data_IF_207716152921
#
_entry.id   IF_207716152921
#
_cell.length_a   1.000
_cell.length_b   1.000
_cell.length_c   1.000
_cell.angle_alpha   90.00
_cell.angle_beta   90.00
_cell.angle_gamma   90.00
#
_symmetry.space_group_name_H-M   'P 1'
#
loop_
_entity.id
_entity.type
_entity.pdbx_description
1 polymer ?
#
# COMPACT_ATOMS: atom_id res chain seq x y z
N UNK A 1 -36.73 -3.44 -15.57
CA UNK A 1 -37.99 -2.97 -14.84
C UNK A 1 -38.01 -1.63 -14.67
N UNK A 2 -38.84 -0.91 -15.29
CA UNK A 2 -39.24 0.31 -15.62
C UNK A 2 -39.32 1.61 -14.27
N UNK A 3 -38.29 2.61 -13.84
CA UNK A 3 -39.16 3.19 -13.11
C UNK A 3 -39.45 4.44 -13.73
N UNK A 4 -40.74 5.17 -13.78
CA UNK A 4 -41.40 6.16 -14.34
C UNK A 4 -41.02 6.93 -13.18
N UNK A 5 -41.08 8.15 -12.65
CA UNK A 5 -41.41 9.20 -11.79
C UNK A 5 -41.64 10.81 -12.48
N UNK A 6 -42.93 11.22 -12.77
CA UNK A 6 -43.56 11.97 -13.50
C UNK A 6 -43.05 13.87 -13.02
N UNK A 7 -42.41 14.61 -13.99
CA UNK A 7 -42.86 15.75 -13.93
C UNK A 7 -43.59 16.21 -14.01
N UNK A 8 -44.54 17.39 -13.32
CA UNK A 8 -45.88 18.06 -13.10
C UNK A 8 -45.46 18.93 -14.53
N UNK A 9 -46.51 19.32 -15.32
CA UNK A 9 -46.65 20.31 -16.24
C UNK A 9 -47.13 21.52 -15.81
N UNK A 10 -46.76 22.99 -16.14
CA UNK A 10 -47.38 24.32 -15.56
C UNK A 10 -48.11 24.69 -17.23
N UNK A 11 -49.36 25.06 -16.82
CA UNK A 11 -50.14 25.62 -18.39
C UNK A 11 -49.72 26.37 -18.14
N UNK A 12 -50.12 27.20 -19.33
CA UNK A 12 -50.19 28.08 -20.34
C UNK A 12 -50.84 29.17 -20.08
N UNK A 13 -50.23 30.79 -19.81
CA UNK A 13 -51.16 31.93 -19.92
C UNK A 13 -50.14 32.89 -20.80
N UNK A 14 -50.60 33.09 -22.01
CA UNK A 14 -49.67 34.11 -22.78
C UNK A 14 -49.65 35.80 -22.34
N UNK A 15 -48.85 36.75 -22.31
CA UNK A 15 -49.17 38.00 -23.11
C UNK A 15 -47.38 38.52 -23.23
N UNK A 16 -47.77 39.43 -24.21
CA UNK A 16 -46.20 39.97 -25.04
C UNK A 16 -45.39 41.07 -23.86
N UNK A 17 -44.32 41.05 -24.94
CA UNK A 17 -43.32 42.31 -25.27
C UNK A 17 -42.32 42.73 -24.38
N UNK A 18 -41.12 42.45 -24.35
CA UNK A 18 -39.85 43.03 -23.75
C UNK A 18 -38.34 42.29 -24.05
N UNK A 19 -37.72 42.66 -24.99
CA UNK A 19 -36.01 42.20 -24.80
C UNK A 19 -35.51 41.58 -23.78
N UNK A 20 -35.80 40.71 -23.62
CA UNK A 20 -34.70 39.77 -22.15
C UNK A 20 -33.03 39.55 -22.64
N UNK A 21 -32.53 40.28 -22.35
CA UNK A 21 -31.51 39.29 -22.40
C UNK A 21 -31.25 38.90 -21.10
N UNK A 22 -31.60 37.36 -21.01
CA UNK A 22 -31.32 36.75 -19.93
C UNK A 22 -30.01 35.78 -20.05
N UNK A 23 -28.82 36.29 -19.09
CA UNK A 23 -27.86 36.04 -18.85
C UNK A 23 -28.29 34.33 -18.68
N UNK A 24 -27.88 33.40 -19.47
CA UNK A 24 -28.20 31.96 -19.02
C UNK A 24 -26.90 31.29 -18.02
N UNK A 25 -27.88 31.20 -17.16
CA UNK A 25 -26.90 31.08 -16.18
C UNK A 25 -26.31 29.13 -16.77
N UNK A 26 -25.50 28.73 -17.52
CA UNK A 26 -24.92 27.35 -17.74
C UNK A 26 -24.54 26.65 -16.29
N UNK A 27 -25.51 25.94 -15.52
CA UNK A 27 -25.46 25.27 -14.23
C UNK A 27 -24.54 23.84 -15.16
N UNK A 28 -23.10 24.24 -15.30
CA UNK A 28 -22.65 23.05 -16.05
C UNK A 28 -22.48 21.70 -14.82
N UNK A 29 -23.39 20.90 -15.26
CA UNK A 29 -23.14 19.79 -14.03
C UNK A 29 -22.13 18.95 -14.32
N UNK A 30 -21.28 19.29 -13.49
CA UNK A 30 -19.44 18.45 -13.14
C UNK A 30 -19.91 17.44 -13.14
N UNK A 31 -19.58 16.44 -13.88
CA UNK A 31 -19.38 14.75 -13.72
C UNK A 31 -18.55 14.78 -11.84
N UNK A 32 -19.44 14.42 -11.60
CA UNK A 32 -18.68 13.76 -9.79
C UNK A 32 -17.80 12.83 -10.32
N UNK A 33 -16.24 13.02 -10.69
CA UNK A 33 -15.36 11.81 -10.61
C UNK A 33 -15.74 10.68 -9.27
N UNK A 34 -16.09 10.25 -9.76
CA UNK A 34 -16.08 8.82 -8.44
C UNK A 34 -14.93 8.40 -8.02
N UNK A 35 -15.29 9.20 -6.50
CA UNK A 35 -13.72 9.09 -6.06
C UNK A 35 -13.29 7.40 -6.10
N UNK A 36 -12.27 7.12 -6.13
CA UNK A 36 -11.03 6.25 -6.00
C UNK A 36 -12.04 5.24 -4.76
N UNK A 37 -12.19 4.14 -4.90
CA UNK A 37 -13.15 3.64 -3.94
C UNK A 37 -12.03 2.45 -3.15
N UNK A 38 -10.76 3.01 -3.06
CA UNK A 38 -9.62 2.42 -2.62
C UNK A 38 -8.61 3.60 -2.35
N UNK A 39 -7.65 3.09 -1.08
CA UNK A 39 -6.54 4.02 -0.98
C UNK A 39 -5.32 3.58 -2.20
N UNK A 40 -4.37 4.44 -2.50
CA UNK A 40 -3.77 4.37 -3.21
C UNK A 40 -2.68 2.58 -3.01
N UNK A 41 -2.56 1.67 -3.69
CA UNK A 41 -2.02 0.70 -3.08
C UNK A 41 -0.45 0.18 -3.09
N UNK A 42 -0.35 1.29 -3.16
CA UNK A 42 1.55 1.94 -3.25
C UNK A 42 1.79 3.08 -2.57
N UNK A 43 2.82 3.36 -1.95
CA UNK A 43 3.60 4.82 -1.64
C UNK A 43 3.70 5.86 -3.00
N UNK A 44 3.08 6.49 -2.97
CA UNK A 44 3.03 7.43 -4.30
C UNK A 44 4.62 8.44 -3.90
N UNK A 45 4.81 8.74 -2.92
CA UNK A 45 6.13 9.14 -2.61
C UNK A 45 7.26 8.47 -1.88
N UNK A 46 8.29 9.26 -1.39
CA UNK A 46 9.75 8.54 -1.27
C UNK A 46 9.04 8.81 0.48
N UNK A 47 9.54 7.86 1.36
CA UNK A 47 9.18 8.03 2.87
C UNK A 47 10.44 6.99 3.80
N UNK A 48 10.65 7.15 4.80
CA UNK A 48 11.25 6.18 5.84
C UNK A 48 10.45 6.20 6.74
N UNK A 49 9.88 4.90 7.55
CA UNK A 49 8.83 4.90 8.07
C UNK A 49 9.03 3.45 9.61
N UNK A 50 9.61 4.30 10.55
CA UNK A 50 9.66 3.16 10.97
C UNK A 50 8.51 1.92 12.12
N UNK A 51 8.57 1.18 12.35
CA UNK A 51 7.37 0.33 12.68
C UNK A 51 7.97 -0.37 14.11
N UNK A 52 6.93 -0.81 14.39
CA UNK A 52 6.68 -2.17 15.21
C UNK A 52 5.36 -3.12 14.50
N UNK A 53 6.15 -4.27 14.67
CA UNK A 53 5.58 -5.03 13.70
C UNK A 53 5.23 -6.20 14.99
N UNK A 54 3.78 -7.08 15.20
CA UNK A 54 3.99 -8.00 16.19
C UNK A 54 2.95 -9.29 15.59
N UNK A 55 3.64 -10.28 15.04
CA UNK A 55 2.76 -11.54 14.49
C UNK A 55 2.46 -12.07 15.86
N UNK A 56 1.14 -12.88 15.78
CA UNK A 56 0.46 -13.59 16.74
C UNK A 56 1.68 -14.81 17.36
N UNK A 57 1.68 -14.56 18.59
CA UNK A 57 2.40 -15.27 19.53
C UNK A 57 3.98 -15.25 19.27
N UNK A 58 4.43 -13.90 18.79
CA UNK A 58 5.85 -13.51 18.27
C UNK A 58 6.28 -12.07 19.06
N UNK A 59 6.92 -11.62 19.37
CA UNK A 59 7.54 -10.72 20.34
C UNK A 59 7.09 -9.30 19.34
N UNK A 60 6.80 -8.41 19.70
CA UNK A 60 6.93 -7.35 18.39
C UNK A 60 8.42 -6.97 18.42
N UNK A 61 8.89 -6.46 17.28
CA UNK A 61 9.99 -6.17 16.13
C UNK A 61 9.87 -4.84 15.76
N UNK A 62 11.32 -3.92 15.77
CA UNK A 62 11.27 -2.67 15.47
C UNK A 62 11.54 -3.19 13.59
N UNK A 63 11.02 -2.54 12.68
CA UNK A 63 11.56 -2.62 11.45
C UNK A 63 11.61 -0.88 11.23
N UNK A 64 12.78 -0.61 10.03
CA UNK A 64 12.72 0.38 9.57
C UNK A 64 12.40 0.02 7.77
N UNK A 65 11.57 1.43 7.10
CA UNK A 65 11.07 0.84 6.18
C UNK A 65 11.11 1.94 5.31
N UNK A 66 11.70 1.79 4.00
CA UNK A 66 11.70 2.92 3.12
C UNK A 66 11.55 2.35 2.01
N UNK A 67 10.72 3.81 1.33
CA UNK A 67 9.89 3.31 0.27
C UNK A 67 10.30 4.55 -0.88
N UNK A 68 10.57 4.47 -2.30
CA UNK A 68 11.62 4.82 -3.13
C UNK A 68 10.87 4.99 -4.23
N UNK A 69 11.63 6.09 -5.24
CA UNK A 69 11.27 5.67 -7.14
C UNK A 69 9.56 5.57 -7.14
N UNK A 70 8.85 6.52 -6.86
CA UNK A 70 6.91 6.43 -6.47
C UNK A 70 6.77 4.95 -5.76
N UNK A 71 7.37 4.56 -4.87
CA UNK A 71 6.99 3.63 -4.24
C UNK A 71 7.04 1.91 -4.94
N UNK A 72 8.10 2.24 -6.16
CA UNK A 72 7.89 0.85 -6.83
C UNK A 72 9.34 0.04 -6.06
N UNK A 73 10.31 1.00 -5.37
CA UNK A 73 11.21 0.27 -4.57
C UNK A 73 10.99 0.48 -3.02
N UNK A 74 11.66 -0.48 -2.35
CA UNK A 74 11.47 -0.68 -0.78
C UNK A 74 12.29 -0.94 -0.08
N UNK A 75 13.15 -1.16 0.69
CA UNK A 75 13.67 -1.20 1.75
C UNK A 75 13.30 -1.41 2.93
N UNK A 76 13.45 -2.86 3.59
CA UNK A 76 13.20 -3.47 4.87
C UNK A 76 14.52 -3.69 5.72
N UNK A 77 14.87 -2.87 6.94
CA UNK A 77 16.00 -3.42 7.79
C UNK A 77 15.14 -3.73 9.22
N UNK A 78 15.99 -4.47 10.06
CA UNK A 78 15.52 -4.56 10.94
C UNK A 78 16.28 -3.18 11.89
N UNK A 79 15.51 -2.64 12.64
CA UNK A 79 16.20 -1.46 13.90
C UNK A 79 16.66 -1.50 15.02
N UNK A 80 16.30 -2.69 15.46
CA UNK A 80 16.40 -2.90 16.87
C UNK A 80 16.68 -4.28 17.05
N UNK A 81 17.32 -4.41 18.24
CA UNK A 81 17.38 -6.33 19.05
C UNK A 81 18.97 -6.84 17.98
N UNK A 82 18.81 -8.40 17.99
CA UNK A 82 20.20 -9.12 17.59
C UNK A 82 20.32 -8.47 16.07
N UNK A 83 18.95 -8.82 15.06
CA UNK A 83 19.28 -9.01 13.84
C UNK A 83 19.36 -7.29 13.44
N UNK A 84 19.79 -6.25 14.26
CA UNK A 84 19.86 -5.01 13.85
C UNK A 84 21.01 -4.85 13.43
N UNK A 85 21.51 -4.77 11.81
CA UNK A 85 22.89 -4.50 11.36
C UNK A 85 23.26 -5.59 10.53
N UNK A 86 22.21 -6.49 10.72
CA UNK A 86 23.06 -8.05 10.29
C UNK A 86 22.35 -8.47 8.58
N UNK A 87 21.42 -8.08 7.59
CA UNK A 87 21.09 -7.73 6.55
C UNK A 87 19.78 -6.57 6.63
N UNK A 88 19.50 -6.83 5.42
CA UNK A 88 18.07 -6.51 5.17
C UNK A 88 17.79 -6.66 3.46
N UNK A 89 16.61 -6.47 3.54
CA UNK A 89 15.95 -6.96 2.15
C UNK A 89 15.53 -5.73 1.07
N UNK A 90 15.76 -5.67 0.05
CA UNK A 90 14.96 -4.94 -0.94
C UNK A 90 14.05 -5.47 -1.71
N UNK A 91 13.25 -4.39 -1.90
CA UNK A 91 12.21 -4.98 -2.88
C UNK A 91 11.36 -4.37 -3.75
N UNK A 92 12.16 -4.57 -5.40
CA UNK A 92 12.05 -4.01 -6.99
C UNK A 92 10.58 -4.37 -7.34
N UNK A 93 9.71 -4.04 -7.36
CA UNK A 93 8.05 -4.57 -7.33
C UNK A 93 7.98 -4.55 -9.31
N UNK A 94 9.02 -3.39 -9.95
CA UNK A 94 8.83 -3.32 -11.71
C UNK A 94 9.70 -4.50 -11.99
N UNK A 95 10.71 -4.98 -11.27
CA UNK A 95 11.67 -5.68 -12.15
C UNK A 95 11.31 -7.35 -11.23
N UNK A 96 10.12 -7.60 -10.38
CA UNK A 96 10.00 -8.69 -9.44
C UNK A 96 10.91 -9.04 -8.77
N UNK A 97 12.10 -8.59 -8.53
CA UNK A 97 13.19 -8.89 -7.73
C UNK A 97 13.01 -8.58 -6.20
N UNK A 98 13.13 -9.68 -5.66
CA UNK A 98 13.81 -9.41 -3.82
C UNK A 98 15.48 -9.68 -3.80
N UNK A 99 15.95 -8.65 -3.32
CA UNK A 99 17.34 -8.71 -2.70
C UNK A 99 17.78 -8.93 -1.61
N UNK A 100 18.37 -10.11 -1.01
CA UNK A 100 17.99 -10.34 0.40
C UNK A 100 20.23 -10.05 1.01
N UNK A 101 20.37 -8.91 1.43
CA UNK A 101 22.07 -8.29 1.54
C UNK A 101 21.87 -9.16 3.13
N UNK A 102 23.00 -9.57 3.04
CA UNK A 102 23.43 -10.32 4.50
C UNK A 102 25.19 -9.64 4.74
N UNK A 103 24.70 -9.08 5.59
CA UNK A 103 26.10 -7.76 5.90
C UNK A 103 27.28 -8.59 6.43
N UNK A 104 27.36 -9.67 7.28
CA UNK A 104 28.21 -10.52 7.86
C UNK A 104 29.41 -10.96 6.85
N UNK A 105 28.17 -11.44 5.94
CA UNK A 105 28.60 -12.30 4.93
C UNK A 105 29.36 -11.90 3.19
N UNK A 106 29.17 -10.11 3.85
CA UNK A 106 29.82 -9.28 2.46
C UNK A 106 28.84 -9.77 1.23
N UNK A 107 27.72 -10.50 1.26
CA UNK A 107 27.13 -11.19 -0.12
C UNK A 107 25.61 -10.56 0.29
N UNK A 108 25.15 -11.06 -0.88
CA UNK A 108 23.68 -10.59 -1.50
C UNK A 108 23.00 -12.15 -2.47
N UNK A 109 22.11 -12.34 -1.57
CA UNK A 109 20.84 -12.99 -2.76
C UNK A 109 20.09 -12.21 -3.57
N UNK A 110 19.69 -12.31 -4.69
CA UNK A 110 18.95 -11.98 -5.52
C UNK A 110 17.84 -12.87 -5.99
N UNK A 111 16.00 -12.45 -5.82
CA UNK A 111 15.70 -13.78 -5.63
C UNK A 111 14.38 -12.97 -7.15
N UNK A 112 13.79 -14.09 -7.60
CA UNK A 112 12.15 -13.39 -8.27
C UNK A 112 11.24 -13.76 -7.12
N UNK A 113 10.65 -12.23 -7.30
CA UNK A 113 9.69 -12.31 -6.51
C UNK A 113 8.39 -13.05 -6.77
N UNK A 114 7.74 -13.87 -5.66
CA UNK A 114 7.10 -14.44 -5.89
C UNK A 114 5.34 -14.20 -5.61
N UNK A 115 4.32 -14.75 -6.17
CA UNK A 115 2.84 -14.38 -6.42
C UNK A 115 2.16 -14.29 -4.83
N UNK A 116 2.94 -15.23 -4.21
CA UNK A 116 2.36 -15.87 -2.58
C UNK A 116 3.32 -14.85 -1.47
N UNK A 117 4.14 -13.99 -1.95
CA UNK A 117 4.98 -13.49 -0.65
C UNK A 117 4.14 -12.20 -0.51
N UNK A 118 2.98 -12.47 0.66
CA UNK A 118 2.48 -11.35 1.37
C UNK A 118 3.49 -10.18 1.99
N UNK A 119 3.38 -8.97 1.93
CA UNK A 119 3.58 -8.30 2.65
C UNK A 119 3.32 -7.09 3.29
N UNK A 120 3.18 -7.09 4.59
CA UNK A 120 2.64 -6.08 5.36
C UNK A 120 2.61 -4.71 5.36
N UNK A 121 3.49 -4.44 4.13
CA UNK A 121 3.51 -3.09 4.35
C UNK A 121 3.30 -2.56 2.87
N UNK A 122 2.36 -3.33 2.33
CA UNK A 122 2.03 -3.01 0.88
C UNK A 122 0.56 -3.44 0.95
N UNK A 123 -0.14 -2.94 -0.16
CA UNK A 123 -2.29 -3.09 -0.07
C UNK A 123 -1.78 -3.84 -1.62
N UNK A 124 -2.98 -4.97 -2.09
CA UNK A 124 -2.65 -5.22 -3.52
C UNK A 124 -4.39 -4.83 -3.68
N UNK A 125 -4.89 -5.46 -5.34
CA UNK A 125 -5.46 -5.17 -5.98
C UNK A 125 -6.46 -6.22 -5.43
N UNK A 126 -6.23 -7.40 -5.20
CA UNK A 126 -8.03 -8.24 -4.72
C UNK A 126 -8.39 -8.04 -3.56
N UNK A 127 -7.74 -7.36 -2.85
CA UNK A 127 -8.60 -6.70 -1.33
C UNK A 127 -9.56 -5.75 -1.71
N UNK A 128 -10.58 -6.05 -0.92
CA UNK A 128 -11.66 -4.80 -1.00
C UNK A 128 -11.90 -3.76 0.60
N UNK A 129 -11.95 -1.98 0.22
CA UNK A 129 -11.87 -1.61 0.99
C UNK A 129 -13.53 -1.05 1.27
N UNK A 130 -13.20 -0.50 2.42
CA UNK A 130 -14.50 0.44 2.87
C UNK A 130 -13.73 0.97 4.06
N UNK A 131 -14.31 2.74 4.05
CA UNK A 131 -13.70 3.40 4.63
C UNK A 131 -14.70 3.63 5.79
N UNK A 132 -14.29 3.64 6.69
CA UNK A 132 -14.55 3.54 8.20
C UNK A 132 -14.33 4.70 8.95
N UNK A 133 -13.45 5.67 8.60
CA UNK A 133 -13.04 7.00 9.32
C UNK A 133 -11.55 7.64 8.30
N UNK A 134 -11.63 8.11 9.52
CA UNK A 134 -10.08 9.28 9.77
C UNK A 134 -9.31 9.29 11.11
N UNK A 135 -8.30 9.33 10.96
CA UNK A 135 -7.56 8.89 12.39
C UNK A 135 -6.00 10.09 11.98
N UNK A 136 -4.95 9.69 13.24
CA UNK A 136 -3.63 9.91 12.70
C UNK A 136 -2.60 8.80 13.63
N UNK A 137 -1.54 8.16 13.22
CA UNK A 137 -0.62 7.77 13.60
C UNK A 137 0.33 8.24 13.57
N UNK A 138 1.55 8.26 14.08
CA UNK A 138 2.74 8.57 14.51
C UNK A 138 2.63 10.68 13.83
N UNK A 139 1.68 11.23 14.53
CA UNK A 139 1.43 12.54 13.90
C UNK A 139 0.61 12.56 12.49
N UNK A 140 0.94 11.90 11.66
CA UNK A 140 0.35 11.70 10.34
C UNK A 140 -0.90 11.31 10.52
N UNK A 141 -1.76 11.79 9.17
CA UNK A 141 -3.18 11.80 9.20
C UNK A 141 -3.11 10.79 8.01
N UNK A 142 -4.34 9.87 8.58
CA UNK A 142 -4.54 9.00 7.56
C UNK A 142 -6.27 8.56 7.47
N UNK A 143 -6.84 8.04 6.45
CA UNK A 143 -7.91 7.32 6.58
C UNK A 143 -7.92 5.59 7.26
N UNK A 144 -9.14 5.19 7.68
CA UNK A 144 -9.17 4.29 8.28
C UNK A 144 -10.28 3.58 7.34
N UNK A 145 -9.46 1.97 7.27
CA UNK A 145 -10.23 1.15 5.52
C UNK A 145 -10.68 -0.32 7.03
N UNK A 146 -11.70 -0.21 6.42
CA UNK A 146 -11.94 -2.32 7.07
C UNK A 146 -11.54 -2.99 5.29
N UNK A 147 -10.56 -3.59 5.23
CA UNK A 147 -10.18 -4.25 4.53
C UNK A 147 -10.72 -5.71 4.26
N UNK A 148 -10.88 -6.59 3.45
CA UNK A 148 -11.22 -7.89 3.40
C UNK A 148 -10.21 -8.29 1.90
N UNK A 149 -9.25 -9.68 2.59
CA UNK A 149 -9.40 -10.64 1.03
C UNK A 149 -9.85 -12.02 1.71
N UNK A 150 -10.21 -12.43 0.15
CA UNK A 150 -11.19 -13.60 0.04
C UNK A 150 -10.59 -14.56 1.32
N UNK A 151 -11.74 -15.32 1.47
CA UNK A 151 -12.36 -16.48 2.57
C UNK A 151 -11.72 -15.30 4.20
N UNK A 152 -11.58 -16.12 4.93
CA UNK A 152 -11.60 -15.42 6.79
C UNK A 152 -10.60 -14.01 7.14
N UNK A 153 -9.86 -13.34 5.84
CA UNK A 153 -9.13 -12.89 6.05
C UNK A 153 -9.69 -11.35 6.23
N UNK A 154 -9.40 -10.99 7.50
CA UNK A 154 -10.11 -9.09 7.76
C UNK A 154 -8.87 -8.62 8.72
N UNK A 155 -9.42 -7.68 8.37
CA UNK A 155 -8.08 -5.83 8.72
C UNK A 155 -9.10 -4.74 9.11
N UNK A 156 -8.07 -3.75 9.70
CA UNK A 156 -8.47 -2.54 9.86
C UNK A 156 -6.79 -2.06 10.05
N UNK A 157 -6.74 -0.90 8.65
CA UNK A 157 -5.80 -0.07 8.03
C UNK A 157 -6.09 1.40 8.39
N UNK A 158 -5.30 1.99 8.98
CA UNK A 158 -5.09 3.72 8.96
C UNK A 158 -3.60 3.99 7.75
N UNK A 159 -4.00 4.35 6.58
CA UNK A 159 -3.61 5.19 5.38
C UNK A 159 -3.87 6.24 5.21
N UNK A 160 -2.41 6.47 4.36
CA UNK A 160 -2.14 7.85 4.17
C UNK A 160 -3.03 8.22 2.94
N UNK A 161 -3.34 9.24 2.75
CA UNK A 161 -3.20 9.72 1.26
C UNK A 161 -2.36 9.76 0.03
N UNK A 162 -0.84 9.27 0.53
CA UNK A 162 -0.09 8.86 0.00
C UNK A 162 0.09 7.19 -0.42
N UNK A 163 -0.72 6.30 0.42
CA UNK A 163 -0.72 4.63 0.30
C UNK A 163 0.21 4.35 1.09
N UNK A 164 0.94 5.03 2.12
CA UNK A 164 1.34 4.55 2.73
C UNK A 164 0.90 3.82 4.30
N UNK A 165 0.62 2.59 4.62
CA UNK A 165 0.19 2.27 6.13
C UNK A 165 0.86 2.49 7.10
N UNK A 166 0.41 3.22 7.76
CA UNK A 166 0.93 3.36 9.16
C UNK A 166 0.29 2.65 10.20
N UNK A 167 -0.71 2.22 10.24
CA UNK A 167 -1.38 1.13 10.95
C UNK A 167 -2.15 -0.04 10.45
N UNK A 168 -1.87 -1.13 10.50
CA UNK A 168 -2.91 -2.45 10.35
C UNK A 168 -2.79 -3.19 11.43
N UNK A 169 -4.17 -4.02 11.95
CA UNK A 169 -4.64 -4.95 12.77
C UNK A 169 -5.83 -5.66 12.22
N UNK A 170 -4.95 -6.94 11.73
CA UNK A 170 -5.84 -8.22 11.54
C UNK A 170 -5.85 -9.45 11.41
N UNK A 171 -6.08 -10.29 10.65
CA UNK A 171 -6.26 -11.95 10.62
C UNK A 171 -5.96 -12.07 9.31
N UNK A 172 -4.78 -12.96 8.67
CA UNK A 172 -4.94 -13.29 7.44
C UNK A 172 -5.78 -14.59 7.22
N UNK A 173 -5.40 -15.11 5.75
CA UNK A 173 -6.15 -15.64 5.69
C UNK A 173 -6.02 -17.85 5.78
N UNK A 174 -4.45 -17.75 7.11
CA UNK A 174 -4.41 -18.96 7.73
C UNK A 174 -5.31 -18.37 9.74
N UNK A 175 -5.83 -17.68 9.52
CA UNK A 175 -6.36 -17.03 10.71
C UNK A 175 -5.71 -16.68 11.80
N UNK A 176 -4.33 -16.31 11.78
CA UNK A 176 -2.98 -15.58 12.41
C UNK A 176 -3.58 -14.53 12.47
N UNK A 177 -3.17 -13.90 13.76
CA UNK A 177 -3.58 -12.05 13.87
C UNK A 177 -2.44 -11.45 13.72
N UNK A 178 -2.13 -10.52 13.44
CA UNK A 178 -1.43 -9.75 13.79
C UNK A 178 -1.72 -8.14 13.31
N UNK A 179 -0.03 -7.45 13.94
CA UNK A 179 -0.40 -6.11 14.08
C UNK A 179 1.28 -5.38 13.25
N UNK A 180 0.45 -4.65 13.17
CA UNK A 180 1.93 -3.08 12.09
C UNK A 180 1.25 -1.59 13.06
N UNK A 181 2.48 -1.33 13.59
CA UNK A 181 1.86 0.33 13.61
C UNK A 181 3.52 1.01 13.52
N UNK A 182 3.13 2.83 13.05
CA UNK A 182 4.34 2.92 12.70
C UNK A 182 4.51 4.13 14.19
N UNK A 183 6.21 3.95 14.30
CA UNK A 183 6.30 4.67 15.34
C UNK A 183 6.78 6.50 15.05
N UNK A 184 7.26 6.13 14.23
CA UNK A 184 8.26 7.43 13.33
C UNK A 184 7.70 7.51 11.55
N UNK A 185 7.63 8.72 10.97
CA UNK A 185 7.35 8.46 9.42
C UNK A 185 8.13 9.57 9.49
N UNK A 186 9.27 9.80 8.07
CA UNK A 186 9.84 11.32 7.73
C UNK A 186 9.80 10.73 6.16
N UNK A 187 9.13 11.54 5.09
CA UNK A 187 8.90 11.93 3.94
C UNK A 187 9.94 12.96 3.37
N UNK A 188 11.42 12.88 3.89
CA UNK A 188 12.66 12.94 3.32
C UNK A 188 12.89 12.31 1.89
N UNK A 189 13.52 12.59 0.85
CA UNK A 189 13.82 12.19 -0.46
C UNK A 189 14.89 10.47 0.27
N UNK A 190 14.57 9.42 -0.53
CA UNK A 190 15.56 8.21 -0.02
C UNK A 190 16.45 8.16 -0.89
N UNK A 191 17.85 8.01 -0.86
CA UNK A 191 18.86 8.01 -2.27
C UNK A 191 18.97 6.71 -2.67
N UNK A 192 18.91 6.72 -3.95
CA UNK A 192 18.83 5.81 -5.17
C UNK A 192 19.94 4.11 -4.64
N UNK A 193 20.66 4.75 -3.76
CA UNK A 193 21.79 3.90 -3.64
C UNK A 193 21.80 3.13 -2.21
N UNK A 194 20.19 3.17 -1.33
CA UNK A 194 19.54 2.40 -0.40
C UNK A 194 19.02 1.10 -1.36
N UNK A 195 18.78 1.12 -2.21
CA UNK A 195 18.02 0.09 -3.21
C UNK A 195 19.04 -0.74 -3.83
N UNK A 196 20.29 -0.86 -3.97
CA UNK A 196 21.28 -1.73 -4.17
C UNK A 196 22.10 -2.31 -3.35
N UNK A 197 22.64 -3.32 -3.54
CA UNK A 197 23.42 -3.88 -3.19
C UNK A 197 25.17 -3.34 -2.92
N UNK A 198 25.71 -3.33 -1.50
CA UNK A 198 26.22 -2.31 -1.10
C UNK A 198 27.81 -2.79 -2.25
N UNK A 199 28.60 -1.90 -2.70
CA UNK A 199 29.77 -2.07 -3.19
C UNK A 199 30.90 -2.78 -2.38
N UNK A 200 31.17 -3.94 -3.08
CA UNK A 200 32.30 -5.06 -2.44
C UNK A 200 31.16 -6.46 -2.20
N UNK A 201 29.95 -6.23 -2.13
CA UNK A 201 29.26 -7.24 -1.81
C UNK A 201 29.43 -8.18 -2.92
N UNK A 202 29.10 -9.39 -2.42
CA UNK A 202 29.53 -10.86 -3.74
C UNK A 202 27.85 -11.46 -3.56
N UNK A 203 27.49 -11.60 -5.21
CA UNK A 203 26.13 -12.27 -5.22
C UNK A 203 25.98 -13.86 -4.92
N UNK A 204 25.72 -14.67 -4.34
CA UNK A 204 25.56 -16.03 -3.66
C UNK A 204 23.99 -16.65 -5.01
N UNK A 205 24.77 -17.32 -5.51
CA UNK A 205 23.55 -18.41 -6.50
C UNK A 205 22.49 -18.91 -5.58
N UNK A 206 21.36 -18.62 -6.21
CA UNK A 206 20.23 -19.38 -5.76
C UNK A 206 20.40 -20.72 -6.00
N UNK A 207 21.23 -21.71 -5.57
CA UNK A 207 20.85 -23.41 -5.95
C UNK A 207 19.63 -24.04 -5.48
N UNK A 208 18.59 -23.78 -6.15
CA UNK A 208 17.42 -24.47 -6.01
C UNK A 208 17.66 -26.12 -5.68
N UNK A 209 17.38 -27.09 -5.16
CA UNK A 209 17.71 -28.24 -6.04
C UNK A 209 16.64 -28.80 -6.80
N UNK A 210 17.56 -28.95 -7.69
CA UNK A 210 16.70 -29.32 -9.36
C UNK A 210 15.66 -30.40 -8.77
N UNK A 211 14.77 -30.19 -9.23
CA UNK A 211 12.98 -31.50 -9.27
C UNK A 211 13.98 -32.54 -9.91
N UNK A 212 13.65 -33.91 -9.13
CA UNK A 212 14.76 -35.04 -10.05
C UNK A 212 13.82 -34.82 -11.77
N UNK A 213 14.88 -34.70 -12.19
CA UNK A 213 14.28 -35.46 -13.82
C UNK A 213 13.86 -36.93 -14.08
N UNK A 214 12.67 -37.32 -14.34
CA UNK A 214 12.56 -38.81 -14.19
C UNK A 214 11.60 -39.47 -13.18
N UNK A 215 10.63 -39.59 -14.42
CA UNK A 215 9.31 -40.30 -14.55
C UNK A 215 8.48 -40.19 -15.95
N UNK A 216 9.26 -40.72 -16.31
CA UNK A 216 8.82 -41.98 -17.23
C UNK A 216 8.02 -42.96 -17.20
#
# INVERSE_FOLDING_TARGET
MHASTSCMRPGAAATLAGMIVALLSASACRPAIAAEQHPPLMPTQDATVTYTVQPQGQPARLVTVRFGGGGSLMRIDPAAGPQAGQGYAVIDRVRRSVIAVMNPQHAYLELGARDDMHNPFLLDATMQFTHTGTSAVAGQPCTTWAISSGGQSSSTACITTSGIVLSEEGVDSHGQHGRLEATAVSFAPVPASDFVPPAGYTRVAHTAPDAPAGAT
#
